data_IF_272489438518
#
_entry.id   IF_272489438518
#
_cell.length_a   1.000
_cell.length_b   1.000
_cell.length_c   1.000
_cell.angle_alpha   90.00
_cell.angle_beta   90.00
_cell.angle_gamma   90.00
#
_symmetry.space_group_name_H-M   'P 1'
#
loop_
_entity.id
_entity.type
_entity.pdbx_description
1 polymer ?
#
# COMPACT_ATOMS: atom_id res chain seq x y z
N UNK A 1 -16.58 -1.70 24.55
CA UNK A 1 -16.08 -1.83 25.93
C UNK A 1 -15.38 -0.69 26.56
N UNK A 2 -15.92 -0.48 27.54
CA UNK A 2 -15.22 0.94 28.42
C UNK A 2 -13.52 0.99 28.07
N UNK A 3 -12.94 1.89 27.09
CA UNK A 3 -12.08 2.33 26.87
C UNK A 3 -10.74 2.77 27.52
N UNK A 4 -9.84 1.94 28.03
CA UNK A 4 -8.70 2.82 28.94
C UNK A 4 -8.30 4.02 28.57
N UNK A 5 -7.84 4.75 29.23
CA UNK A 5 -7.11 6.13 28.77
C UNK A 5 -5.48 6.00 28.52
N UNK A 6 -5.25 6.88 27.48
CA UNK A 6 -3.93 7.25 27.05
C UNK A 6 -2.99 7.70 27.82
N UNK A 7 -1.72 7.04 28.05
CA UNK A 7 -1.00 7.59 28.78
C UNK A 7 -0.34 8.81 27.73
N UNK A 8 0.75 9.24 28.44
CA UNK A 8 1.42 10.29 28.24
C UNK A 8 2.17 9.53 26.24
N UNK A 9 2.51 8.30 26.30
CA UNK A 9 2.79 7.64 25.30
C UNK A 9 2.00 6.68 24.85
N UNK A 10 0.58 7.64 24.69
CA UNK A 10 -0.60 7.23 23.89
C UNK A 10 -0.70 5.68 23.22
N UNK A 11 -0.80 5.37 24.94
CA UNK A 11 -0.83 3.53 24.98
C UNK A 11 -2.05 3.59 25.97
N UNK A 12 -2.41 2.65 25.66
CA UNK A 12 -4.05 2.27 26.79
C UNK A 12 -3.61 1.61 28.38
N UNK A 13 -4.25 2.37 29.01
CA UNK A 13 -3.87 2.13 30.51
C UNK A 13 -5.53 1.73 31.14
N UNK A 14 -5.42 0.79 31.27
CA UNK A 14 -4.64 -0.24 31.84
C UNK A 14 -4.08 -1.31 30.66
N UNK A 15 -2.95 -1.40 30.97
CA UNK A 15 -2.19 -2.53 29.60
C UNK A 15 -3.31 -3.66 29.23
N UNK A 16 -4.10 -3.80 30.27
CA UNK A 16 -4.55 -5.35 29.79
C UNK A 16 -5.83 -5.20 29.01
N UNK A 17 -6.14 -3.44 28.81
CA UNK A 17 -7.46 -3.35 27.94
C UNK A 17 -6.86 -2.85 26.72
N UNK A 18 -5.77 -3.20 26.06
CA UNK A 18 -5.13 -3.07 25.20
C UNK A 18 -6.02 -4.15 23.66
N UNK A 19 -6.73 -3.63 22.87
CA UNK A 19 -7.15 -4.49 22.15
C UNK A 19 -6.39 -5.80 21.03
N UNK A 20 -5.21 -5.15 20.79
CA UNK A 20 -4.11 -5.85 19.91
C UNK A 20 -2.82 -5.80 20.80
N UNK A 21 -2.32 -6.50 21.47
CA UNK A 21 -0.83 -6.37 22.54
C UNK A 21 -0.22 -7.51 21.02
N UNK A 22 0.97 -7.23 21.00
CA UNK A 22 1.79 -7.74 20.14
C UNK A 22 3.07 -7.24 20.54
N UNK A 23 3.44 -7.23 22.33
CA UNK A 23 4.81 -7.28 22.59
C UNK A 23 5.05 -7.97 23.68
N UNK A 24 5.59 -8.05 23.89
CA UNK A 24 5.97 -9.26 25.18
C UNK A 24 6.23 -8.01 26.86
N UNK A 25 6.21 -8.55 27.78
CA UNK A 25 7.09 -7.90 29.24
C UNK A 25 8.07 -7.17 29.20
N UNK A 26 8.96 -7.62 28.26
CA UNK A 26 10.05 -6.72 28.25
C UNK A 26 9.75 -5.50 27.44
N UNK A 27 8.74 -5.26 26.36
CA UNK A 27 8.12 -4.05 25.62
C UNK A 27 8.60 -4.51 23.71
N UNK A 28 9.54 -5.63 23.55
CA UNK A 28 9.81 -6.61 22.75
C UNK A 28 9.05 -6.97 21.52
N UNK A 29 8.75 -6.91 20.36
CA UNK A 29 7.99 -7.33 19.74
C UNK A 29 7.88 -9.48 19.28
N UNK A 30 6.97 -9.66 20.31
CA UNK A 30 6.41 -11.03 20.40
C UNK A 30 5.94 -11.65 18.76
N UNK A 31 6.81 -12.55 17.89
CA UNK A 31 5.83 -13.24 16.89
C UNK A 31 4.71 -13.71 16.93
N UNK A 32 4.38 -14.39 18.04
CA UNK A 32 2.94 -15.10 18.02
C UNK A 32 1.99 -14.53 18.18
N UNK A 33 1.93 -13.17 19.28
CA UNK A 33 1.23 -12.43 19.27
C UNK A 33 0.97 -11.20 18.48
N UNK A 34 2.18 -11.28 17.62
CA UNK A 34 1.82 -10.57 16.36
C UNK A 34 1.33 -10.67 15.40
N UNK A 35 1.35 -11.81 14.78
CA UNK A 35 0.78 -12.86 13.69
C UNK A 35 -0.84 -12.59 14.39
N UNK A 36 -1.17 -13.17 16.03
CA UNK A 36 -2.57 -13.07 16.69
C UNK A 36 -3.64 -12.06 16.34
N UNK A 37 -2.08 -10.78 16.45
CA UNK A 37 -3.13 -9.49 16.28
C UNK A 37 -3.36 -8.69 15.06
N UNK A 38 -2.75 -9.43 13.79
CA UNK A 38 -2.56 -9.20 12.49
C UNK A 38 -3.70 -9.82 12.44
N UNK A 39 -4.26 -11.27 12.91
CA UNK A 39 -5.43 -12.03 12.21
C UNK A 39 -6.76 -11.42 12.95
N UNK A 40 -6.30 -10.63 14.43
CA UNK A 40 -7.56 -10.54 15.06
C UNK A 40 -8.33 -8.99 14.45
N UNK A 41 -7.37 -8.05 13.78
CA UNK A 41 -7.32 -6.77 13.76
C UNK A 41 -8.94 -6.83 12.66
N UNK A 42 -8.74 -7.51 11.69
CA UNK A 42 -10.42 -7.15 10.42
C UNK A 42 -11.39 -7.76 11.78
N UNK A 43 -11.18 -8.38 12.51
CA UNK A 43 -12.47 -9.09 13.66
C UNK A 43 -12.85 -7.66 14.65
N UNK A 44 -11.59 -7.27 14.82
CA UNK A 44 -12.09 -6.06 16.56
C UNK A 44 -13.23 -5.34 16.02
N UNK A 45 -13.66 -4.47 16.88
CA UNK A 45 -14.49 -4.11 17.02
C UNK A 45 -14.26 -2.13 17.10
N UNK A 46 -13.28 -2.14 16.52
CA UNK A 46 -12.28 -0.94 16.36
C UNK A 46 -12.95 0.16 15.05
N UNK A 47 -12.99 1.91 15.24
CA UNK A 47 -13.30 2.51 14.13
C UNK A 47 -12.49 1.96 13.22
N UNK A 48 -13.20 2.31 11.49
CA UNK A 48 -11.87 2.25 10.38
C UNK A 48 -10.56 2.51 10.85
N UNK A 49 -10.62 4.34 11.13
CA UNK A 49 -9.36 4.87 11.49
C UNK A 49 -8.72 4.13 12.62
N UNK A 50 -9.29 3.83 13.92
CA UNK A 50 -8.10 3.23 14.88
C UNK A 50 -7.74 1.44 14.40
N UNK A 51 -8.29 0.65 13.68
CA UNK A 51 -7.92 -0.38 12.76
C UNK A 51 -6.85 0.18 11.53
N UNK A 52 -6.61 1.19 11.08
CA UNK A 52 -5.72 1.60 10.23
C UNK A 52 -4.78 1.91 10.86
N UNK A 53 -4.72 2.60 12.33
CA UNK A 53 -3.66 2.91 12.51
C UNK A 53 -2.72 1.68 13.51
N UNK A 54 -3.62 0.74 13.84
CA UNK A 54 -3.25 -0.14 14.44
C UNK A 54 -2.61 -1.13 13.04
N UNK A 55 -3.18 -1.24 11.79
CA UNK A 55 -2.22 -2.00 10.85
C UNK A 55 -1.07 -1.80 10.51
N UNK A 56 -1.12 -0.28 10.54
CA UNK A 56 0.09 -0.07 10.19
C UNK A 56 1.13 -0.32 11.13
N UNK A 57 1.11 -0.19 12.42
CA UNK A 57 1.95 -0.65 13.80
C UNK A 57 2.43 -2.39 13.48
N UNK A 58 1.47 -2.81 12.96
CA UNK A 58 1.65 -4.28 13.24
C UNK A 58 2.30 -4.49 12.15
N UNK A 59 2.04 -4.54 11.10
CA UNK A 59 2.66 -4.31 10.06
C UNK A 59 4.49 -4.02 9.56
N UNK A 60 4.52 -2.73 10.10
CA UNK A 60 5.50 -2.36 10.75
C UNK A 60 6.58 -3.13 11.59
N UNK A 61 6.24 -3.55 12.54
CA UNK A 61 6.80 -4.60 13.22
C UNK A 61 6.73 -6.43 12.52
N UNK A 62 6.06 -6.46 11.59
CA UNK A 62 6.37 -7.50 11.39
C UNK A 62 7.34 -7.68 10.45
N UNK A 63 7.86 -6.52 9.44
CA UNK A 63 8.91 -6.41 8.79
C UNK A 63 9.65 -6.16 9.48
N UNK A 64 9.82 -5.21 10.49
CA UNK A 64 11.41 -5.53 11.25
C UNK A 64 11.76 -6.72 11.82
N UNK A 65 10.97 -7.56 12.23
CA UNK A 65 11.10 -8.70 12.55
C UNK A 65 11.63 -9.31 11.44
N UNK A 66 11.18 -9.74 10.48
CA UNK A 66 11.50 -10.45 9.10
C UNK A 66 10.47 -11.57 8.54
N UNK A 67 9.46 -10.93 9.38
CA UNK A 67 7.82 -12.15 9.35
C UNK A 67 6.59 -11.24 8.47
N UNK A 68 6.30 -12.16 7.09
CA UNK A 68 5.46 -11.64 6.29
C UNK A 68 5.64 -12.87 5.36
N UNK A 69 4.34 -13.07 4.33
CA UNK A 69 3.79 -14.24 3.64
C UNK A 69 5.07 -14.42 2.55
N UNK A 70 5.86 -14.91 2.04
CA UNK A 70 6.94 -15.03 0.41
C UNK A 70 6.33 -14.28 -0.16
N UNK A 71 7.00 -13.15 -0.92
CA UNK A 71 6.37 -12.14 -1.55
C UNK A 71 6.13 -13.40 -2.86
N UNK A 72 4.87 -13.34 -3.83
CA UNK A 72 4.49 -13.34 -4.61
C UNK A 72 5.56 -13.30 -5.39
N UNK A 73 6.04 -14.00 -6.44
CA UNK A 73 7.43 -14.10 -7.51
C UNK A 73 6.59 -13.51 -8.49
N UNK A 74 7.03 -11.57 -8.65
CA UNK A 74 6.23 -10.87 -9.63
C UNK A 74 5.39 -9.72 -9.29
N UNK A 75 5.26 -9.19 -7.83
CA UNK A 75 4.83 -8.36 -6.99
C UNK A 75 5.65 -7.33 -6.62
N UNK A 76 5.67 -6.05 -7.21
CA UNK A 76 6.30 -4.60 -7.19
C UNK A 76 5.13 -4.07 -6.29
N UNK A 77 5.49 -4.10 -4.86
CA UNK A 77 4.41 -3.50 -3.89
C UNK A 77 4.69 -1.78 -4.35
N UNK A 78 4.12 -1.14 -4.41
CA UNK A 78 4.47 0.02 -5.18
C UNK A 78 3.66 1.43 -3.86
N UNK A 79 4.55 2.11 -3.38
CA UNK A 79 3.64 2.91 -2.28
C UNK A 79 2.70 3.43 -2.51
N UNK A 80 1.54 4.06 -1.84
CA UNK A 80 0.83 5.23 -1.74
C UNK A 80 1.34 6.59 -1.25
N UNK A 81 1.52 7.29 -1.54
CA UNK A 81 2.16 8.14 -1.01
C UNK A 81 1.53 9.32 -0.74
N UNK A 82 0.09 9.67 -0.83
CA UNK A 82 -0.61 10.78 -0.51
C UNK A 82 -2.12 10.41 -0.45
N UNK A 83 -2.61 10.98 0.53
CA UNK A 83 -4.42 10.36 0.37
C UNK A 83 -5.33 12.03 0.65
N UNK A 84 -6.23 12.33 0.09
CA UNK A 84 -6.99 13.28 0.28
C UNK A 84 -8.66 13.09 0.24
N UNK A 85 -8.91 13.27 2.01
CA UNK A 85 -9.75 12.52 2.75
C UNK A 85 -11.03 13.21 1.82
N UNK A 86 -11.08 14.37 1.19
CA UNK A 86 -12.30 15.75 0.92
C UNK A 86 -12.49 14.84 -0.61
N UNK A 87 -11.79 14.62 -1.46
CA UNK A 87 -11.72 14.35 -2.70
C UNK A 87 -11.67 12.56 -2.88
N UNK A 88 -11.34 12.01 -1.77
CA UNK A 88 -11.08 10.68 -1.88
C UNK A 88 -9.89 10.16 -2.93
N UNK A 89 -8.61 10.94 -3.19
CA UNK A 89 -7.81 10.90 -4.18
C UNK A 89 -6.43 10.10 -3.16
N UNK A 90 -5.94 8.74 -3.69
CA UNK A 90 -5.13 8.36 -3.73
C UNK A 90 -4.03 8.83 -4.51
N UNK A 91 -2.77 9.06 -4.26
CA UNK A 91 -1.44 9.21 -5.11
C UNK A 91 -1.07 8.04 -5.04
N UNK A 92 0.17 7.36 -5.19
CA UNK A 92 1.18 6.54 -5.55
C UNK A 92 2.49 6.04 -6.66
N UNK A 93 3.40 5.53 -6.42
CA UNK A 93 4.37 5.57 -7.25
C UNK A 93 3.68 3.81 -8.06
N UNK A 94 3.73 3.46 -9.70
CA UNK A 94 3.54 2.54 -9.90
C UNK A 94 4.49 1.69 -10.16
N UNK A 95 5.48 2.68 -10.68
CA UNK A 95 7.46 1.83 -11.04
C UNK A 95 7.66 3.14 -10.64
N UNK A 96 9.61 2.81 -10.06
CA UNK A 96 10.46 3.69 -9.65
C UNK A 96 12.01 3.07 -10.60
N UNK A 97 12.44 3.78 -11.28
CA UNK A 97 14.12 3.67 -11.60
C UNK A 97 14.73 3.03 -10.72
N UNK A 98 16.12 2.13 -11.09
CA UNK A 98 16.54 1.40 -10.56
C UNK A 98 16.27 0.58 -9.09
N UNK A 99 15.09 0.77 -9.18
CA UNK A 99 14.67 0.03 -7.85
C UNK A 99 14.85 -1.87 -8.51
N UNK A 100 16.10 -2.44 -7.64
CA UNK A 100 16.39 -3.96 -8.14
C UNK A 100 14.72 -4.37 -8.12
N UNK A 101 14.67 -5.41 -8.52
CA UNK A 101 13.89 -6.12 -8.63
C UNK A 101 14.76 -7.53 -8.64
N UNK A 102 14.11 -8.57 -8.41
CA UNK A 102 14.52 -9.75 -7.86
C UNK A 102 15.37 -10.55 -9.36
N UNK A 103 15.53 -9.94 -10.54
CA UNK A 103 16.16 -10.19 -11.61
C UNK A 103 17.26 -9.32 -12.30
N UNK A 104 17.91 -8.61 -11.25
CA UNK A 104 19.10 -8.03 -11.16
C UNK A 104 19.57 -7.03 -12.10
N UNK A 105 18.20 -6.35 -12.76
CA UNK A 105 18.79 -5.22 -13.84
C UNK A 105 17.18 -4.33 -13.10
N UNK A 106 17.57 -3.30 -12.35
CA UNK A 106 16.63 -2.28 -12.00
C UNK A 106 16.22 -1.56 -13.85
N UNK A 107 14.58 -1.10 -13.61
CA UNK A 107 14.03 -1.33 -14.68
C UNK A 107 14.45 0.12 -15.34
N UNK A 108 14.33 0.68 -16.33
CA UNK A 108 15.17 2.06 -16.59
C UNK A 108 14.16 2.63 -16.97
N UNK A 109 13.97 4.30 -16.73
CA UNK A 109 13.44 5.35 -16.60
C UNK A 109 12.83 5.48 -18.27
N UNK A 110 13.75 4.89 -19.32
CA UNK A 110 12.78 4.78 -20.67
C UNK A 110 11.44 3.75 -20.75
N UNK A 111 12.23 2.83 -19.94
CA UNK A 111 11.20 1.89 -20.51
C UNK A 111 9.74 1.73 -19.50
N UNK A 112 10.00 2.65 -18.11
CA UNK A 112 9.04 2.91 -17.55
C UNK A 112 8.20 4.05 -18.30
N UNK A 113 8.35 4.90 -18.87
CA UNK A 113 8.08 6.29 -19.69
C UNK A 113 7.13 4.75 -20.81
N UNK A 114 7.59 4.14 -21.53
CA UNK A 114 6.83 3.14 -22.25
C UNK A 114 6.00 2.83 -22.05
N UNK A 115 6.30 0.86 -20.81
CA UNK A 115 4.99 0.59 -20.02
C UNK A 115 4.13 1.74 -19.65
N UNK A 116 4.41 2.81 -19.27
CA UNK A 116 2.97 4.06 -18.64
C UNK A 116 2.46 4.86 -20.05
N UNK A 117 3.23 4.73 -21.11
CA UNK A 117 2.21 5.15 -22.09
C UNK A 117 1.48 3.96 -22.91
N UNK A 118 1.86 2.59 -22.86
CA UNK A 118 1.08 1.35 -22.78
C UNK A 118 -0.17 1.31 -22.20
N UNK A 119 0.15 1.21 -20.82
CA UNK A 119 -0.83 1.79 -19.86
C UNK A 119 -2.53 2.53 -20.25
N UNK A 120 -2.06 3.95 -20.91
CA UNK A 120 -2.64 4.66 -21.40
C UNK A 120 -3.69 4.28 -22.39
N UNK A 121 -2.94 3.78 -23.22
CA UNK A 121 -3.82 3.71 -24.47
C UNK A 121 -4.55 1.90 -24.31
N UNK A 122 -4.29 1.19 -23.53
CA UNK A 122 -4.47 -0.04 -23.10
C UNK A 122 -6.02 0.36 -22.08
N UNK A 123 -5.86 1.49 -21.33
CA UNK A 123 -6.94 1.60 -20.14
C UNK A 123 -8.14 2.31 -21.20
N UNK A 124 -7.41 3.63 -21.66
CA UNK A 124 -8.49 3.82 -23.12
C UNK A 124 -8.95 3.36 -23.82
N UNK A 125 -8.36 1.72 -24.03
CA UNK A 125 -8.98 1.40 -25.13
C UNK A 125 -9.90 -0.12 -24.31
N UNK A 126 -10.38 0.06 -23.12
CA UNK A 126 -10.78 -0.59 -22.32
C UNK A 126 -10.33 -2.45 -22.31
N UNK A 127 -9.17 -2.55 -22.60
CA UNK A 127 -7.97 -3.59 -22.25
C UNK A 127 -7.29 -3.74 -20.83
N UNK A 128 -7.24 -3.15 -20.21
CA UNK A 128 -6.89 -2.90 -18.85
C UNK A 128 -8.22 -3.68 -18.01
N UNK A 129 -7.85 -4.53 -17.11
CA UNK A 129 -8.28 -4.70 -15.45
C UNK A 129 -8.10 -4.28 -14.52
N UNK A 130 -8.62 -3.39 -14.13
CA UNK A 130 -8.29 -3.13 -12.68
C UNK A 130 -8.67 -4.06 -11.28
N UNK A 131 -7.39 -4.53 -10.58
CA UNK A 131 -8.06 -5.32 -9.66
C UNK A 131 -7.35 -4.71 -8.34
N UNK A 132 -8.51 -4.53 -7.49
CA UNK A 132 -8.28 -4.72 -5.81
C UNK A 132 -7.67 -5.46 -5.07
N UNK A 133 -6.48 -5.62 -4.58
CA UNK A 133 -5.90 -6.81 -3.96
C UNK A 133 -5.65 -8.24 -4.87
N UNK A 134 -6.05 -7.75 -5.98
CA UNK A 134 -5.42 -8.77 -6.93
C UNK A 134 -6.93 -9.72 -7.26
N UNK A 135 -7.90 -9.61 -6.33
CA UNK A 135 -8.81 -10.50 -6.23
C UNK A 135 -9.76 -9.57 -6.76
N UNK A 136 -10.26 -8.99 -6.72
CA UNK A 136 -11.82 -8.07 -7.21
C UNK A 136 -11.38 -7.15 -8.23
N UNK A 137 -12.17 -7.23 -9.65
CA UNK A 137 -12.03 -6.41 -10.80
C UNK A 137 -12.54 -5.31 -10.66
N UNK A 138 -11.86 -3.91 -11.01
CA UNK A 138 -12.61 -2.83 -10.50
C UNK A 138 -13.33 -2.35 -11.68
N UNK A 139 -14.57 -1.24 -11.24
CA UNK A 139 -15.44 -0.89 -11.99
C UNK A 139 -14.67 0.35 -12.21
N UNK A 140 -15.50 1.57 -13.42
CA UNK A 140 -15.54 3.08 -13.50
C UNK A 140 -15.61 3.53 -11.73
N UNK A 141 -16.86 2.74 -11.90
CA UNK A 141 -17.49 3.39 -10.78
C UNK A 141 -16.83 3.50 -9.14
N UNK A 142 -16.03 2.13 -8.75
CA UNK A 142 -14.88 2.11 -8.10
C UNK A 142 -14.20 2.86 -8.02
N UNK A 143 -13.29 3.02 -8.69
CA UNK A 143 -12.30 3.85 -8.39
C UNK A 143 -12.12 4.00 -10.54
N UNK A 144 -11.67 5.55 -10.37
CA UNK A 144 -11.43 6.54 -11.42
C UNK A 144 -10.03 7.65 -11.64
N UNK A 145 -9.20 7.11 -12.44
CA UNK A 145 -7.79 7.29 -12.97
C UNK A 145 -7.50 9.17 -12.69
N UNK A 146 -7.55 9.83 -12.27
CA UNK A 146 -7.60 11.34 -12.47
C UNK A 146 -6.01 12.02 -12.96
N UNK A 147 -4.85 11.15 -12.42
CA UNK A 147 -3.68 11.73 -12.76
C UNK A 147 -2.54 10.72 -13.07
N UNK A 148 -1.89 10.76 -14.12
CA UNK A 148 -0.85 9.44 -14.96
C UNK A 148 0.02 10.42 -15.26
N UNK A 149 1.40 9.98 -14.53
CA UNK A 149 2.84 10.83 -14.89
C UNK A 149 3.78 10.15 -14.82
N UNK A 150 4.70 10.71 -15.63
CA UNK A 150 6.47 10.68 -15.43
C UNK A 150 7.14 11.66 -14.74
N UNK A 151 7.39 11.38 -13.45
CA UNK A 151 8.26 12.21 -12.24
C UNK A 151 9.31 12.94 -13.14
N UNK A 152 9.20 14.27 -13.17
CA UNK A 152 10.35 14.93 -14.16
C UNK A 152 11.44 15.05 -13.59
N UNK A 153 11.80 15.03 -11.77
CA UNK A 153 12.74 15.43 -11.48
C UNK A 153 12.23 14.69 -9.74
N UNK A 154 13.53 14.58 -9.18
CA UNK A 154 13.32 13.88 -7.57
C UNK A 154 12.76 15.05 -7.02
N UNK A 155 11.88 14.37 -6.29
CA UNK A 155 10.47 14.83 -5.63
C UNK A 155 10.54 13.93 -4.39
N UNK A 156 9.63 14.74 -3.62
CA UNK A 156 9.42 14.38 -2.08
C UNK A 156 7.59 14.70 -2.16
N UNK A 157 7.27 13.38 -1.98
CA UNK A 157 5.64 13.22 -1.93
C UNK A 157 5.21 13.40 -0.52
N UNK A 158 4.77 13.92 0.47
CA UNK A 158 4.51 13.64 1.43
C UNK A 158 5.73 12.94 2.61
N UNK A 159 6.79 13.44 2.43
CA UNK A 159 7.51 13.07 3.02
C UNK A 159 8.28 11.63 2.74
N UNK A 160 7.97 11.04 1.62
CA UNK A 160 8.45 9.75 0.43
C UNK A 160 9.40 10.78 -0.53
N UNK A 161 10.66 10.27 -0.66
CA UNK A 161 11.29 10.46 -1.87
C UNK A 161 10.90 9.82 -2.68
N UNK A 162 10.45 10.27 -4.17
CA UNK A 162 10.28 9.71 -5.56
C UNK A 162 11.37 10.11 -6.53
N UNK A 163 12.02 9.45 -7.37
CA UNK A 163 13.46 9.68 -8.08
C UNK A 163 12.56 10.02 -9.45
N UNK A 164 13.16 11.09 -10.10
CA UNK A 164 13.14 11.26 -11.79
C UNK A 164 12.89 9.89 -12.68
N UNK A 165 12.21 9.98 -13.54
CA UNK A 165 11.78 8.87 -14.23
C UNK A 165 10.48 7.96 -13.79
N UNK A 166 10.70 7.83 -12.14
CA UNK A 166 9.13 7.23 -11.67
C UNK A 166 7.62 7.37 -12.46
N UNK A 167 7.06 6.85 -12.71
CA UNK A 167 5.45 6.43 -13.07
C UNK A 167 5.04 6.59 -11.67
N UNK A 168 4.47 7.90 -11.77
CA UNK A 168 3.06 7.99 -10.44
C UNK A 168 1.43 7.79 -11.02
N UNK A 169 0.31 7.33 -10.02
CA UNK A 169 -1.06 7.51 -10.85
C UNK A 169 -1.45 8.16 -9.35
N UNK A 170 -2.76 8.67 -9.48
CA UNK A 170 -3.85 9.07 -8.70
C UNK A 170 -4.97 8.45 -9.11
N UNK A 171 -5.89 8.14 -8.19
CA UNK A 171 -7.45 7.12 -8.61
C UNK A 171 -7.94 8.01 -7.37
N UNK A 172 -9.18 8.43 -7.89
CA UNK A 172 -10.19 8.57 -7.08
C UNK A 172 -10.90 7.48 -6.49
N UNK A 173 -11.08 6.99 -5.09
CA UNK A 173 -11.98 6.08 -5.17
C UNK A 173 -13.25 5.99 -4.65
N UNK A 174 -14.49 5.19 -5.01
CA UNK A 174 -15.53 5.50 -4.44
C UNK A 174 -16.02 5.01 -3.15
N UNK A 175 -16.90 5.45 -2.08
CA UNK A 175 -17.32 5.66 -0.87
C UNK A 175 -16.92 4.48 -0.39
N UNK A 176 -17.21 3.54 -0.91
CA UNK A 176 -16.99 1.77 0.04
C UNK A 176 -15.56 1.30 0.01
N UNK A 177 -14.96 2.05 -0.65
CA UNK A 177 -13.46 1.87 -0.81
C UNK A 177 -12.78 2.63 -0.24
N UNK A 178 -12.80 3.71 -0.29
CA UNK A 178 -12.44 4.88 0.44
C UNK A 178 -11.45 4.39 2.13
N UNK A 179 -12.73 3.43 3.05
CA UNK A 179 -12.46 3.41 4.73
C UNK A 179 -11.25 2.42 4.30
N UNK A 180 -11.14 1.64 3.11
CA UNK A 180 -10.29 0.49 2.86
C UNK A 180 -8.57 0.95 2.72
N UNK A 181 -9.02 1.57 1.84
CA UNK A 181 -7.31 2.45 1.57
C UNK A 181 -6.66 3.53 2.39
N UNK A 182 -7.65 4.60 3.56
CA UNK A 182 -7.65 4.95 4.47
C UNK A 182 -6.89 3.96 5.15
N UNK A 183 -7.87 2.70 5.72
CA UNK A 183 -7.21 1.93 6.34
C UNK A 183 -5.76 1.25 6.49
N UNK A 184 -4.95 2.01 5.06
CA UNK A 184 -4.05 0.89 4.89
C UNK A 184 -3.95 -0.54 4.23
N UNK A 185 -5.52 -1.26 4.25
CA UNK A 185 -5.25 -2.69 3.68
C UNK A 185 -4.71 -2.58 2.56
N UNK A 186 -4.88 -1.89 1.75
CA UNK A 186 -4.22 -1.60 0.29
C UNK A 186 -2.86 -0.51 0.38
N UNK A 187 -1.77 -0.98 -0.20
CA UNK A 187 -0.65 -0.23 0.71
C UNK A 187 0.14 0.61 -0.73
N UNK A 188 -0.25 -0.26 -1.45
CA UNK A 188 0.34 0.27 -2.83
C UNK A 188 0.00 -0.60 -4.03
N UNK A 189 -0.11 0.23 -5.52
CA UNK A 189 0.10 -0.10 -6.84
C UNK A 189 1.00 -1.11 -7.22
N UNK A 190 0.00 -2.17 -7.95
CA UNK A 190 1.20 -3.55 -8.70
C UNK A 190 0.28 -3.47 -10.19
N UNK A 191 1.65 -3.32 -10.86
CA UNK A 191 0.90 -3.94 -12.59
C UNK A 191 1.36 -5.64 -12.02
N UNK A 192 -0.31 -6.13 -12.52
CA UNK A 192 -0.17 -8.03 -13.05
C UNK A 192 0.48 -7.87 -14.48
N UNK A 193 1.73 -8.25 -14.94
CA UNK A 193 2.15 -8.07 -16.03
C UNK A 193 1.71 -8.68 -17.30
N UNK A 194 2.03 -8.12 -18.50
CA UNK A 194 2.66 -8.72 -19.43
C UNK A 194 3.80 -8.10 -19.98
N UNK A 195 4.81 -9.33 -19.28
CA UNK A 195 6.46 -8.54 -20.16
C UNK A 195 6.92 -9.91 -21.15
N UNK A 196 6.71 -9.76 -22.46
CA UNK A 196 7.00 -10.89 -23.68
C UNK A 196 8.22 -10.44 -23.69
N UNK A 197 9.36 -10.96 -23.56
CA UNK A 197 10.62 -11.07 -23.67
C UNK A 197 10.67 -11.54 -25.44
N UNK A 198 11.63 -10.98 -26.05
CA UNK A 198 11.70 -11.19 -27.58
C UNK A 198 13.34 -12.13 -27.28
N UNK A 199 12.96 -13.73 -27.52
CA UNK A 199 14.12 -14.06 -27.71
C UNK A 199 15.46 -13.83 -28.38
N UNK A 200 16.55 -13.50 -27.39
CA UNK A 200 18.15 -13.33 -28.17
C UNK A 200 18.38 -14.32 -29.37
#
# INVERSE_FOLDING_TARGET
SPGGEKDDEGKTVPRTLRHLPFKDADGKVDLPHLRNALARLPQSKLSVADKAKARKRLTDAARAAGVGEPANKGMTDVAILKQNGQQQVALGVVMEPDVADTQSDGTQAAEIETAANQFMEDYRGGRTILRLGHEMDLQDSDAVLTQHYIAPVDMTVNGQAVRAGSWLQAWKYADHLWPRILSGEFTGFSIGGFARKEPA
#
